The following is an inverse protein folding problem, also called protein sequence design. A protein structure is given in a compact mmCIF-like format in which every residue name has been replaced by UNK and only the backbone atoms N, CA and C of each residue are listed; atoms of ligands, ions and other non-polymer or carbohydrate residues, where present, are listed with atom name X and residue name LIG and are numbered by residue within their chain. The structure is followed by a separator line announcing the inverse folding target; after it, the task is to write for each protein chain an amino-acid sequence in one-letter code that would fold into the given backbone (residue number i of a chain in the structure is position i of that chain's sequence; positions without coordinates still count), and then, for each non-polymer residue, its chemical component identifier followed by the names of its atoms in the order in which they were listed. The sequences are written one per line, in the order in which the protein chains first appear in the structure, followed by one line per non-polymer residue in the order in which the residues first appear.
data_IF_645667389585
#
_entry.id   IF_645667389585
#
_cell.length_a   1.000
_cell.length_b   1.000
_cell.length_c   1.000
_cell.angle_alpha   90.00
_cell.angle_beta   90.00
_cell.angle_gamma   90.00
#
_symmetry.space_group_name_H-M   'P 1'
#
loop_
_entity.id
_entity.type
_entity.pdbx_description
1 polymer ?
#
# COMPACT_ATOMS: atom_id res chain seq x y z
N UNK A 1 -17.07 -8.24 15.53
CA UNK A 1 -16.83 -8.58 16.84
C UNK A 1 -17.26 -6.82 17.83
N UNK A 2 -18.54 -7.23 18.90
CA UNK A 2 -18.45 -6.19 19.80
C UNK A 2 -17.05 -5.83 20.50
N UNK A 3 -16.43 -5.07 20.32
CA UNK A 3 -15.16 -3.91 20.78
C UNK A 3 -15.71 -3.75 22.37
N UNK A 4 -15.28 -4.39 23.35
CA UNK A 4 -15.55 -3.71 24.74
C UNK A 4 -14.04 -3.97 25.44
N UNK A 5 -13.83 -3.60 26.70
CA UNK A 5 -12.57 -3.74 27.60
C UNK A 5 -12.19 -5.20 27.46
N UNK A 6 -13.22 -6.05 27.91
CA UNK A 6 -12.52 -7.85 27.81
C UNK A 6 -12.22 -8.44 26.32
N UNK A 7 -12.98 -7.74 25.11
CA UNK A 7 -13.20 -8.09 24.11
C UNK A 7 -12.13 -7.68 23.16
N UNK A 8 -11.55 -6.41 23.06
CA UNK A 8 -11.00 -5.48 22.39
C UNK A 8 -9.81 -6.30 21.67
N UNK A 9 -9.15 -7.15 21.66
CA UNK A 9 -8.18 -7.78 21.30
C UNK A 9 -8.32 -9.30 20.55
N UNK A 10 -9.79 -9.27 20.62
CA UNK A 10 -9.81 -10.88 20.09
C UNK A 10 -9.37 -11.08 18.46
N UNK A 11 -10.31 -9.65 17.92
CA UNK A 11 -10.12 -9.74 16.50
C UNK A 11 -9.18 -8.25 16.12
N UNK A 12 -8.20 -8.95 15.37
CA UNK A 12 -7.76 -7.37 14.85
C UNK A 12 -7.72 -6.44 14.08
N UNK A 13 -8.37 -7.10 13.03
CA UNK A 13 -9.04 -6.34 11.98
C UNK A 13 -10.57 -5.31 12.56
N UNK A 14 -11.73 -6.30 13.17
CA UNK A 14 -12.48 -5.63 13.98
C UNK A 14 -12.04 -4.45 15.09
N UNK A 15 -11.03 -4.54 15.62
CA UNK A 15 -10.69 -3.21 16.39
C UNK A 15 -10.33 -2.04 15.62
N UNK A 16 -9.42 -2.32 14.33
CA UNK A 16 -8.87 -1.46 13.27
C UNK A 16 -9.50 -0.77 12.89
N UNK A 17 -10.83 -1.78 12.46
CA UNK A 17 -12.32 -0.81 11.69
C UNK A 17 -12.84 -0.11 12.94
N UNK A 18 -13.15 -0.53 14.11
CA UNK A 18 -13.68 0.59 15.21
C UNK A 18 -12.85 1.51 15.18
N UNK A 19 -11.36 1.63 15.03
CA UNK A 19 -10.42 2.92 15.28
C UNK A 19 -11.13 3.74 14.02
N UNK A 20 -11.17 3.38 12.93
CA UNK A 20 -11.59 4.01 12.00
C UNK A 20 -12.86 4.66 11.60
N UNK A 21 -14.01 4.13 12.14
CA UNK A 21 -15.33 4.20 12.57
C UNK A 21 -15.40 5.74 13.58
N UNK A 22 -14.73 5.74 14.41
CA UNK A 22 -14.53 6.84 15.86
C UNK A 22 -13.56 7.68 14.36
N UNK A 23 -13.03 7.85 13.72
CA UNK A 23 -12.47 9.04 13.18
C UNK A 23 -10.78 9.20 13.94
N UNK A 24 -10.43 8.51 13.60
CA UNK A 24 -9.19 7.71 13.82
C UNK A 24 -8.42 8.45 12.29
N UNK A 25 -7.24 9.16 12.26
CA UNK A 25 -6.78 9.33 11.25
C UNK A 25 -5.77 8.48 10.48
N UNK A 26 -5.42 7.49 9.60
CA UNK A 26 -4.60 6.58 8.99
C UNK A 26 -3.24 7.88 8.94
N UNK A 27 -3.59 9.24 8.22
CA UNK A 27 -2.13 9.85 8.16
C UNK A 27 -1.36 10.58 9.25
N UNK A 28 -2.01 10.61 10.19
CA UNK A 28 -2.06 11.05 11.83
C UNK A 28 -0.41 10.28 12.45
N UNK A 29 -0.26 9.03 11.52
CA UNK A 29 0.81 8.08 11.88
C UNK A 29 2.19 8.71 11.99
N UNK A 30 2.20 8.95 13.10
CA UNK A 30 3.83 9.03 12.91
C UNK A 30 5.28 8.31 13.13
N UNK A 31 5.86 8.11 12.47
CA UNK A 31 6.72 6.40 12.42
C UNK A 31 8.16 6.89 13.26
N UNK A 32 8.12 8.28 13.84
CA UNK A 32 9.24 8.24 14.80
C UNK A 32 10.00 7.73 15.90
N UNK A 33 9.61 6.72 15.86
CA UNK A 33 10.42 5.57 17.16
C UNK A 33 11.60 5.01 16.11
N UNK A 34 12.46 5.71 15.62
CA UNK A 34 13.82 5.00 15.54
C UNK A 34 14.62 5.36 17.22
N UNK A 35 13.99 3.95 17.53
CA UNK A 35 14.73 3.92 18.95
C UNK A 35 16.54 2.91 18.72
N UNK A 36 17.06 3.79 18.34
CA UNK A 36 18.51 3.32 18.67
C UNK A 36 18.80 1.92 18.96
N UNK A 37 19.81 0.87 18.07
CA UNK A 37 20.06 -0.43 18.64
C UNK A 37 20.25 -0.44 19.68
N UNK A 38 20.14 -0.84 20.74
CA UNK A 38 20.36 -1.51 22.04
C UNK A 38 20.89 -3.20 21.70
N UNK A 39 21.90 -3.64 21.32
CA UNK A 39 22.43 -4.61 21.34
C UNK A 39 22.11 -5.38 22.76
N UNK A 40 21.33 -6.19 22.84
CA UNK A 40 21.27 -6.97 23.80
C UNK A 40 21.01 -8.63 23.51
N UNK A 41 21.99 -9.17 23.82
CA UNK A 41 21.78 -11.11 23.29
C UNK A 41 20.64 -11.76 24.15
N UNK A 42 20.28 -12.74 23.54
CA UNK A 42 19.64 -14.09 23.75
C UNK A 42 18.55 -13.97 24.94
N UNK A 43 17.42 -14.60 24.19
CA UNK A 43 16.31 -15.90 24.58
C UNK A 43 15.25 -15.62 24.23
N UNK A 44 14.96 -16.98 23.50
CA UNK A 44 13.49 -17.92 23.64
C UNK A 44 12.59 -17.13 22.66
N UNK A 45 12.49 -17.55 21.32
CA UNK A 45 11.23 -16.65 20.40
C UNK A 45 10.39 -18.14 19.99
N UNK A 46 9.38 -17.86 20.58
CA UNK A 46 7.72 -18.29 20.02
C UNK A 46 7.88 -18.29 18.82
N UNK A 47 7.38 -19.75 18.11
CA UNK A 47 6.76 -19.82 17.34
C UNK A 47 5.90 -19.01 16.02
N UNK A 48 6.02 -17.85 15.10
CA UNK A 48 4.93 -17.71 14.80
C UNK A 48 5.13 -15.95 13.81
N UNK A 49 6.54 -15.31 14.43
CA UNK A 49 6.75 -14.17 13.38
C UNK A 49 7.98 -14.81 12.14
N UNK A 50 8.14 -15.16 11.07
CA UNK A 50 9.09 -15.33 9.79
C UNK A 50 9.56 -13.90 10.18
N UNK A 51 11.02 -13.66 10.97
CA UNK A 51 11.88 -13.02 10.84
C UNK A 51 12.25 -12.74 9.54
N UNK A 52 12.04 -11.62 8.78
CA UNK A 52 12.90 -11.88 7.31
C UNK A 52 14.02 -11.01 7.73
N UNK A 53 15.03 -11.71 7.18
CA UNK A 53 16.36 -11.88 7.32
C UNK A 53 16.62 -10.36 6.99
N UNK A 54 17.23 -9.46 7.36
CA UNK A 54 17.53 -8.54 6.90
C UNK A 54 17.64 -7.82 5.36
N UNK A 55 18.49 -8.68 5.29
CA UNK A 55 18.86 -8.84 3.56
C UNK A 55 17.82 -8.47 2.69
N UNK A 56 16.68 -9.73 3.13
CA UNK A 56 15.55 -9.58 2.44
C UNK A 56 14.51 -8.42 2.78
N UNK A 57 14.51 -7.87 3.69
CA UNK A 57 13.81 -6.90 4.18
C UNK A 57 14.34 -5.19 2.94
N UNK A 58 15.72 -5.42 3.16
CA UNK A 58 16.41 -4.35 1.85
C UNK A 58 15.89 -4.84 0.56
N UNK A 59 16.22 -6.02 -0.14
CA UNK A 59 15.31 -6.26 -0.84
C UNK A 59 14.48 -5.98 -1.31
N UNK A 60 13.22 -6.34 -0.08
CA UNK A 60 11.80 -5.44 -0.54
C UNK A 60 11.69 -4.71 -0.56
N UNK A 61 12.68 -3.42 0.48
CA UNK A 61 12.16 -2.01 0.38
C UNK A 61 12.83 -1.68 -1.47
N UNK A 62 13.73 -2.10 -1.66
CA UNK A 62 14.40 -1.65 -3.14
C UNK A 62 13.46 -1.92 -4.00
N UNK A 63 12.89 -2.82 -4.24
CA UNK A 63 12.02 -3.55 -5.62
C UNK A 63 10.82 -2.26 -4.99
N UNK A 64 10.02 -2.64 -3.96
CA UNK A 64 8.58 -1.57 -3.43
C UNK A 64 9.12 -0.12 -3.71
N UNK A 65 10.38 0.41 -3.57
CA UNK A 65 10.65 2.03 -3.89
C UNK A 65 10.84 2.06 -5.25
N UNK A 66 11.69 1.61 -5.93
CA UNK A 66 11.50 1.32 -7.43
C UNK A 66 10.81 1.24 -8.63
N UNK A 67 9.50 0.43 -8.08
CA UNK A 67 7.98 0.77 -8.33
C UNK A 67 7.32 1.68 -7.73
N UNK A 68 7.26 2.31 -6.58
CA UNK A 68 6.67 3.52 -6.83
C UNK A 68 7.35 4.55 -7.17
N UNK A 69 8.47 4.53 -7.43
CA UNK A 69 9.08 5.84 -8.52
C UNK A 69 8.98 5.70 -10.12
N UNK A 70 9.04 4.17 -10.34
CA UNK A 70 8.40 4.25 -12.11
C UNK A 70 7.00 3.85 -12.10
N UNK A 71 5.99 3.62 -11.38
CA UNK A 71 4.29 3.50 -11.23
C UNK A 71 3.95 4.35 -10.33
N UNK A 72 3.24 5.58 -10.40
CA UNK A 72 2.56 6.01 -9.52
C UNK A 72 1.77 5.21 -9.59
N UNK A 73 0.21 5.66 -7.76
CA UNK A 73 -0.06 4.87 -7.06
C UNK A 73 -1.46 5.29 -7.92
N UNK A 74 -2.52 4.91 -7.97
CA UNK A 74 -3.94 5.23 -8.76
C UNK A 74 -4.28 6.92 -7.97
N UNK A 75 -4.17 6.52 -6.37
CA UNK A 75 -4.69 7.99 -5.79
C UNK A 75 -3.48 8.70 -5.78
N UNK A 76 -2.79 8.87 -6.59
CA UNK A 76 -1.78 10.49 -6.43
C UNK A 76 -1.74 10.68 -7.81
N UNK A 77 -2.18 10.03 -8.73
CA UNK A 77 -2.64 10.41 -10.28
C UNK A 77 -4.18 11.46 -9.97
N UNK A 78 -3.76 13.03 -10.81
CA UNK A 78 -4.87 13.65 -11.56
C UNK A 78 -5.96 13.10 -12.52
N UNK A 79 -7.06 12.30 -12.06
CA UNK A 79 -8.07 11.67 -13.34
C UNK A 79 -8.74 12.34 -14.36
N UNK A 80 -8.57 12.42 -15.43
CA UNK A 80 -9.37 13.05 -16.64
C UNK A 80 -10.25 12.10 -17.35
N UNK A 81 -11.11 12.66 -18.26
CA UNK A 81 -11.88 11.34 -18.75
C UNK A 81 -11.96 11.99 -20.55
N UNK A 82 -12.04 11.19 -21.33
CA UNK A 82 -12.34 11.33 -22.65
C UNK A 82 -13.56 10.60 -23.31
N UNK A 83 -14.52 11.26 -24.10
CA UNK A 83 -15.92 10.72 -24.73
C UNK A 83 -15.43 9.77 -25.90
N UNK A 84 -14.38 10.02 -26.54
CA UNK A 84 -13.24 9.05 -27.71
C UNK A 84 -14.07 7.96 -27.62
N UNK A 85 -15.29 7.13 -29.17
CA UNK A 85 -15.87 6.19 -28.81
C UNK A 85 -16.26 5.62 -27.74
N UNK A 86 -17.20 6.34 -26.10
CA UNK A 86 -17.91 5.81 -25.69
C UNK A 86 -18.87 5.02 -25.32
N UNK A 87 -19.77 5.54 -26.46
CA UNK A 87 -21.28 4.64 -26.60
C UNK A 87 -21.00 3.51 -27.02
N UNK A 88 -20.14 3.00 -27.91
CA UNK A 88 -20.36 1.74 -28.77
C UNK A 88 -18.71 1.09 -28.93
N UNK A 89 -18.68 0.05 -28.93
CA UNK A 89 -17.19 -0.83 -29.44
C UNK A 89 -16.76 -0.75 -30.87
N UNK A 90 -15.99 -0.25 -31.34
CA UNK A 90 -15.17 0.19 -32.78
C UNK A 90 -14.39 -1.17 -33.23
N UNK A 91 -13.85 -1.19 -33.95
CA UNK A 91 -12.80 -1.80 -34.58
C UNK A 91 -11.70 -1.40 -34.32
N UNK A 92 -11.06 -0.05 -34.47
CA UNK A 92 -10.08 0.81 -33.62
C UNK A 92 -10.62 2.20 -33.89
N UNK A 93 -10.14 2.87 -32.77
CA UNK A 93 -10.68 4.41 -32.59
C UNK A 93 -8.84 4.78 -33.04
N UNK A 94 -8.85 5.21 -33.90
CA UNK A 94 -7.09 5.97 -33.80
C UNK A 94 -6.20 7.04 -33.35
N UNK A 95 -7.68 7.88 -32.60
CA UNK A 95 -7.09 9.13 -31.64
C UNK A 95 -6.69 8.06 -30.30
N UNK A 96 -7.43 7.37 -30.18
CA UNK A 96 -7.44 6.75 -28.99
C UNK A 96 -5.88 6.05 -28.91
N UNK A 97 -6.06 5.26 -30.20
CA UNK A 97 -4.62 4.49 -29.89
C UNK A 97 -3.31 5.07 -30.00
N UNK A 98 -3.01 6.35 -30.62
CA UNK A 98 -2.08 7.27 -30.62
C UNK A 98 -1.21 7.85 -29.19
N UNK A 99 -2.98 8.17 -28.57
CA UNK A 99 -2.10 8.55 -27.05
C UNK A 99 -1.99 7.13 -26.39
N UNK A 100 -2.53 5.60 -26.10
CA UNK A 100 -2.31 4.52 -25.53
C UNK A 100 -0.73 4.27 -26.04
N UNK A 101 -0.61 4.12 -27.42
CA UNK A 101 0.67 3.65 -27.83
C UNK A 101 1.89 5.08 -27.45
N UNK A 102 1.60 5.95 -27.11
CA UNK A 102 2.44 7.04 -26.75
C UNK A 102 2.59 6.55 -25.03
N UNK A 103 1.53 6.56 -24.80
CA UNK A 103 1.67 5.92 -22.84
C UNK A 103 2.45 4.97 -22.82
N UNK A 104 1.94 3.71 -23.74
CA UNK A 104 2.52 2.61 -23.42
C UNK A 104 4.13 2.78 -23.77
N UNK A 105 4.61 3.38 -24.64
CA UNK A 105 6.22 3.69 -25.18
C UNK A 105 6.72 4.50 -24.06
N UNK A 106 6.22 5.80 -23.01
CA UNK A 106 6.86 6.32 -21.69
C UNK A 106 6.85 5.45 -20.99
N UNK A 107 7.94 4.29 -20.18
CA UNK A 107 8.33 3.63 -19.34
C UNK A 107 9.42 4.34 -18.85
#
# INVERSE_FOLDING_TARGET
CQINKVTRNRCQYCRLQKCFEVGMSKEAVRNDRNKKKKDVKDEVVPPECYELSGELEELVNKVSKAHQETFPSLCQLGKYTTNSSSDHRVQLDLGLWDKFSELSTKC
#
